data_IF_835722619609
#
_entry.id   IF_835722619609
#
_cell.length_a   1.000
_cell.length_b   1.000
_cell.length_c   1.000
_cell.angle_alpha   90.00
_cell.angle_beta   90.00
_cell.angle_gamma   90.00
#
_symmetry.space_group_name_H-M   'P 1'
#
loop_
_entity.id
_entity.type
_entity.pdbx_description
1 polymer ?
#
# COMPACT_ATOMS: atom_id res chain seq x y z
N UNK A 1 -4.68 19.26 16.83
CA UNK A 1 -3.95 18.02 16.70
C UNK A 1 -3.07 17.57 17.78
N UNK A 2 -2.74 16.93 18.59
CA UNK A 2 -1.76 17.18 19.83
C UNK A 2 -1.18 15.81 19.45
N UNK A 3 0.09 15.53 19.10
CA UNK A 3 1.05 14.65 19.00
C UNK A 3 1.31 14.29 20.41
N UNK A 4 1.02 12.89 20.84
CA UNK A 4 0.86 12.47 22.27
C UNK A 4 2.03 11.87 22.36
N UNK A 5 3.60 12.21 21.31
CA UNK A 5 5.05 12.09 21.45
C UNK A 5 5.42 13.03 21.23
N UNK A 6 6.86 13.01 21.71
CA UNK A 6 7.75 14.13 22.05
C UNK A 6 8.97 14.23 20.41
N UNK A 7 8.99 12.73 20.06
CA UNK A 7 10.24 12.61 18.90
C UNK A 7 9.96 11.15 18.26
N UNK A 8 11.11 10.91 17.56
CA UNK A 8 11.46 9.61 16.55
C UNK A 8 12.15 9.02 16.79
N UNK A 9 12.60 7.77 17.18
CA UNK A 9 13.76 7.12 17.75
C UNK A 9 13.25 6.07 16.20
N UNK A 10 14.47 6.63 15.36
CA UNK A 10 14.70 5.88 14.39
C UNK A 10 15.75 4.37 14.07
N UNK A 11 14.84 3.22 14.23
CA UNK A 11 15.25 2.23 13.36
C UNK A 11 15.45 2.10 12.12
N UNK A 12 15.43 2.34 11.51
CA UNK A 12 16.02 1.94 10.00
C UNK A 12 17.63 2.21 9.55
N UNK A 13 17.96 2.40 8.23
CA UNK A 13 19.63 2.04 8.17
C UNK A 13 19.86 3.34 8.27
N UNK A 14 21.36 3.09 8.08
CA UNK A 14 22.01 4.58 8.15
C UNK A 14 22.28 5.11 6.76
N UNK A 15 21.75 4.27 5.54
CA UNK A 15 21.75 5.04 4.51
C UNK A 15 20.96 6.12 4.04
N UNK A 16 19.86 6.21 4.78
CA UNK A 16 18.71 7.18 4.76
C UNK A 16 18.52 8.16 5.99
N UNK A 17 19.36 7.87 7.10
CA UNK A 17 19.81 8.99 7.96
C UNK A 17 20.70 10.45 7.47
N UNK A 18 19.65 11.07 8.28
CA UNK A 18 19.68 12.68 7.71
C UNK A 18 21.51 13.02 8.03
N UNK A 19 22.37 13.32 7.21
CA UNK A 19 23.86 13.69 7.55
C UNK A 19 24.69 12.30 7.93
N UNK A 20 24.19 10.90 7.65
CA UNK A 20 24.80 10.00 7.93
C UNK A 20 25.01 9.18 9.46
N UNK A 21 24.39 9.90 10.11
CA UNK A 21 24.56 9.59 11.78
C UNK A 21 24.12 8.20 11.24
N UNK A 22 25.12 7.93 12.67
CA UNK A 22 25.02 6.30 13.17
C UNK A 22 23.91 6.19 13.90
N UNK A 23 22.33 5.70 13.52
CA UNK A 23 21.42 4.92 14.17
C UNK A 23 22.04 4.53 15.53
N UNK A 24 20.69 4.91 16.39
CA UNK A 24 20.86 4.28 17.53
C UNK A 24 20.76 2.70 18.03
N UNK A 25 20.38 1.70 17.26
CA UNK A 25 20.43 0.41 17.08
C UNK A 25 21.65 0.09 16.14
N UNK A 26 22.37 0.47 15.88
CA UNK A 26 23.95 0.30 15.17
C UNK A 26 24.89 0.47 16.37
N UNK A 27 24.65 1.49 17.46
CA UNK A 27 25.51 1.92 18.20
C UNK A 27 24.90 0.54 19.31
N UNK A 28 23.96 0.32 19.82
CA UNK A 28 23.83 -0.54 20.75
C UNK A 28 24.33 -2.20 20.06
N UNK A 29 24.15 -2.84 19.05
CA UNK A 29 24.95 -3.77 18.25
C UNK A 29 26.49 -3.21 18.04
N UNK A 30 27.16 -2.68 18.34
CA UNK A 30 28.68 -2.11 17.93
C UNK A 30 28.96 -2.51 19.20
N UNK A 31 28.21 -2.35 20.22
CA UNK A 31 28.71 -1.82 21.55
C UNK A 31 28.43 -3.37 22.38
N UNK A 32 28.06 -4.43 21.79
CA UNK A 32 27.61 -5.57 22.19
C UNK A 32 26.21 -5.34 23.72
N UNK A 33 25.40 -4.26 23.68
CA UNK A 33 24.80 -4.71 24.24
C UNK A 33 23.13 -5.28 24.00
N UNK A 34 23.23 -5.96 23.35
CA UNK A 34 22.40 -6.65 22.79
C UNK A 34 22.51 -7.99 23.05
N UNK A 35 21.45 -9.27 23.27
CA UNK A 35 21.95 -10.59 22.99
C UNK A 35 22.12 -11.09 21.51
N UNK A 36 21.27 -10.53 20.83
CA UNK A 36 21.18 -11.01 19.02
C UNK A 36 21.09 -9.90 18.59
N UNK A 37 21.75 -9.88 16.99
CA UNK A 37 21.28 -8.65 16.26
C UNK A 37 19.49 -8.28 15.93
N UNK A 38 19.01 -8.98 16.55
CA UNK A 38 17.53 -8.81 16.14
C UNK A 38 16.68 -7.44 17.00
N UNK A 39 15.82 -6.80 16.50
CA UNK A 39 14.67 -6.12 17.78
C UNK A 39 13.53 -6.83 16.98
N UNK A 40 12.41 -7.06 17.53
CA UNK A 40 10.89 -7.37 17.36
C UNK A 40 9.70 -6.42 18.00
N UNK A 41 9.01 -6.26 16.97
CA UNK A 41 7.45 -5.69 17.83
C UNK A 41 6.38 -6.61 17.90
N UNK A 42 5.38 -6.06 19.12
CA UNK A 42 4.59 -6.61 18.99
C UNK A 42 3.33 -5.46 19.50
N UNK A 43 2.59 -5.10 18.71
CA UNK A 43 1.26 -4.02 19.39
C UNK A 43 -0.17 -4.78 19.78
N UNK A 44 -0.42 -4.57 21.19
CA UNK A 44 -1.79 -4.94 21.56
C UNK A 44 -2.81 -3.98 20.71
N UNK A 45 -3.38 -5.38 20.59
CA UNK A 45 -4.86 -4.36 19.64
C UNK A 45 -6.24 -4.69 20.42
N UNK A 46 -5.96 -5.09 21.98
CA UNK A 46 -7.32 -4.73 23.02
C UNK A 46 -7.20 -3.53 23.46
N UNK A 47 -7.64 -2.71 23.08
CA UNK A 47 -7.88 -1.25 23.89
C UNK A 47 -8.07 -1.59 25.05
N UNK A 48 -7.94 -1.47 26.07
CA UNK A 48 -8.80 -1.24 28.00
C UNK A 48 -7.56 -2.52 28.49
N UNK A 49 -6.54 -3.44 28.02
CA UNK A 49 -5.70 -4.24 28.80
C UNK A 49 -4.68 -3.34 29.65
N UNK A 50 -4.47 -2.00 29.47
CA UNK A 50 -3.18 -1.12 29.93
C UNK A 50 -2.11 -1.85 29.24
N UNK A 51 -1.92 -2.30 28.52
CA UNK A 51 -0.37 -2.54 27.59
C UNK A 51 -0.59 -2.20 26.39
N UNK A 52 -0.29 -1.38 25.68
CA UNK A 52 -0.45 -0.93 24.03
C UNK A 52 0.56 -1.57 23.48
N UNK A 53 1.89 -2.54 23.94
CA UNK A 53 2.58 -2.96 22.89
C UNK A 53 3.82 -3.04 23.50
N UNK A 54 4.79 -4.04 23.15
CA UNK A 54 6.23 -4.37 23.29
C UNK A 54 7.19 -4.24 22.51
N UNK A 55 8.65 -3.65 22.19
CA UNK A 55 9.74 -3.58 22.06
C UNK A 55 10.61 -4.31 22.45
N UNK A 56 10.97 -5.18 21.62
CA UNK A 56 12.35 -6.32 22.43
C UNK A 56 13.54 -6.21 21.67
N UNK A 57 14.75 -5.50 21.82
CA UNK A 57 15.99 -5.15 21.29
C UNK A 57 16.55 -6.29 21.71
N UNK A 58 17.23 -7.10 21.11
CA UNK A 58 18.45 -8.13 21.21
C UNK A 58 17.66 -9.54 20.87
N UNK A 59 16.02 -10.26 20.79
CA UNK A 59 15.24 -10.94 21.07
C UNK A 59 14.24 -10.82 20.54
N UNK A 60 13.12 -11.63 21.08
CA UNK A 60 11.80 -12.34 20.48
C UNK A 60 11.10 -12.93 21.63
N UNK A 61 10.14 -12.25 22.14
CA UNK A 61 9.28 -12.66 23.06
C UNK A 61 8.48 -13.53 22.95
N UNK A 62 8.49 -15.22 23.03
CA UNK A 62 7.61 -16.08 22.25
C UNK A 62 6.15 -16.13 22.93
N UNK A 63 5.90 -15.25 24.04
CA UNK A 63 4.30 -15.11 24.34
C UNK A 63 4.05 -13.96 23.23
N UNK A 64 4.24 -13.51 22.21
CA UNK A 64 3.99 -12.36 21.59
C UNK A 64 3.52 -13.24 20.36
N UNK A 65 3.94 -14.32 20.19
CA UNK A 65 3.49 -14.87 18.53
C UNK A 65 3.00 -16.45 18.73
N UNK A 66 2.10 -17.05 17.90
CA UNK A 66 1.48 -17.92 17.71
C UNK A 66 1.92 -19.08 17.07
N UNK A 67 2.91 -18.64 15.64
CA UNK A 67 3.46 -19.28 15.10
C UNK A 67 4.86 -19.00 14.74
N UNK A 68 5.55 -19.70 13.80
CA UNK A 68 6.99 -19.47 13.92
C UNK A 68 6.59 -18.19 12.26
N UNK A 69 7.66 -17.27 12.47
CA UNK A 69 7.99 -16.15 11.87
C UNK A 69 8.32 -16.81 10.40
N UNK A 70 7.49 -16.22 8.90
CA UNK A 70 7.97 -16.43 8.04
C UNK A 70 8.92 -15.51 7.22
N UNK A 71 9.75 -15.39 6.89
CA UNK A 71 11.01 -15.09 6.74
C UNK A 71 11.29 -14.11 5.23
N UNK A 72 11.77 -12.89 5.03
CA UNK A 72 11.74 -12.24 3.77
C UNK A 72 13.14 -11.74 3.91
N UNK A 73 13.64 -11.85 2.48
CA UNK A 73 15.40 -11.06 2.69
C UNK A 73 15.24 -9.20 2.65
N UNK A 74 15.50 -9.06 3.37
CA UNK A 74 15.63 -7.04 3.18
C UNK A 74 16.46 -6.84 1.49
N UNK A 75 15.32 -6.72 0.67
CA UNK A 75 15.48 -6.22 -0.77
C UNK A 75 16.58 -4.87 -1.11
N UNK A 76 16.16 -3.53 -0.15
CA UNK A 76 17.02 -2.83 -0.28
C UNK A 76 17.18 -1.45 0.67
N UNK A 77 18.63 -2.13 1.05
CA UNK A 77 19.06 -0.85 2.53
C UNK A 77 18.63 0.21 2.44
N UNK A 78 18.41 0.75 3.53
CA UNK A 78 17.83 1.87 3.72
C UNK A 78 16.45 1.83 4.14
N UNK A 79 15.83 0.67 4.15
CA UNK A 79 14.57 0.52 4.47
C UNK A 79 14.30 -0.90 4.73
N UNK A 80 13.45 -1.27 6.01
CA UNK A 80 13.20 -2.36 6.01
C UNK A 80 11.98 -2.68 4.86
N UNK A 81 12.55 -2.99 3.52
CA UNK A 81 11.93 -3.20 2.47
C UNK A 81 12.07 -4.99 1.99
N UNK A 82 10.87 -5.38 1.30
CA UNK A 82 11.15 -7.06 1.10
C UNK A 82 10.37 -7.14 -0.39
N UNK A 83 10.54 -7.82 -0.80
CA UNK A 83 9.74 -8.23 -1.60
C UNK A 83 8.25 -8.82 -1.23
N UNK A 84 7.37 -8.29 -2.31
CA UNK A 84 5.54 -8.89 -2.13
C UNK A 84 5.20 -9.37 -3.09
N UNK A 85 4.81 -10.13 -3.21
CA UNK A 85 3.37 -11.22 -3.88
C UNK A 85 2.25 -10.16 -4.20
N UNK A 86 1.07 -10.51 -4.26
CA UNK A 86 -0.11 -9.81 -4.75
C UNK A 86 -0.95 -9.38 -3.67
N UNK A 87 -1.67 -9.07 -3.80
CA UNK A 87 -2.61 -8.40 -2.85
C UNK A 87 -4.35 -8.95 -3.23
N UNK A 88 -5.22 -9.52 -2.18
CA UNK A 88 -5.82 -10.51 -2.81
C UNK A 88 -7.27 -9.70 -1.60
N UNK A 89 -8.31 -9.32 -2.58
CA UNK A 89 -9.74 -9.24 -2.24
C UNK A 89 -10.64 -10.09 -1.76
N UNK A 90 -11.40 -10.23 -0.62
CA UNK A 90 -11.81 -11.72 -0.77
C UNK A 90 -11.42 -13.17 -1.47
N UNK A 91 -10.03 -12.93 -1.24
CA UNK A 91 -9.37 -14.29 -2.01
C UNK A 91 -9.28 -13.76 -3.32
N UNK A 92 -9.56 -12.64 -3.97
CA UNK A 92 -9.68 -12.49 -5.47
C UNK A 92 -8.04 -12.06 -5.72
N UNK A 93 -7.65 -11.84 -7.39
CA UNK A 93 -6.47 -11.36 -7.31
C UNK A 93 -6.83 -9.37 -7.66
N UNK A 94 -6.00 -8.89 -7.32
CA UNK A 94 -6.02 -7.49 -7.70
C UNK A 94 -5.17 -7.18 -9.15
N UNK A 95 -4.69 -7.93 -9.33
CA UNK A 95 -3.60 -7.57 -10.85
C UNK A 95 -2.25 -7.63 -10.89
N UNK A 96 -2.33 -6.10 -10.10
CA UNK A 96 -1.27 -4.92 -9.90
C UNK A 96 0.00 -6.04 -9.55
N UNK A 97 0.12 -5.99 -8.13
CA UNK A 97 1.04 -6.93 -7.15
C UNK A 97 1.64 -8.36 -7.65
N UNK A 98 0.94 -9.43 -8.59
CA UNK A 98 0.95 -10.50 -9.37
C UNK A 98 2.35 -10.63 -9.80
N UNK A 99 2.92 -9.75 -10.30
CA UNK A 99 4.33 -10.18 -10.67
C UNK A 99 5.58 -9.71 -9.61
N UNK A 100 5.27 -8.71 -8.76
CA UNK A 100 6.05 -8.40 -7.52
C UNK A 100 5.34 -6.68 -7.23
N UNK A 101 5.50 -6.53 -6.55
CA UNK A 101 5.50 -5.53 -5.51
C UNK A 101 6.29 -5.54 -4.67
N UNK A 102 7.09 -4.49 -3.89
CA UNK A 102 8.19 -3.93 -2.96
C UNK A 102 6.95 -3.77 -1.91
N UNK A 103 7.58 -3.55 -0.53
CA UNK A 103 7.03 -3.69 0.81
C UNK A 103 7.97 -2.99 1.68
N UNK A 104 7.50 -1.91 2.82
CA UNK A 104 8.53 -1.73 3.66
C UNK A 104 7.07 -2.33 4.96
N UNK A 105 7.57 -2.47 5.63
CA UNK A 105 7.24 -2.70 7.53
C UNK A 105 7.70 -1.14 7.99
N UNK A 106 6.81 -0.84 8.28
CA UNK A 106 7.23 0.88 9.28
C UNK A 106 6.12 0.89 10.12
N UNK A 107 6.98 0.87 11.79
CA UNK A 107 6.48 0.69 12.67
C UNK A 107 6.14 2.32 13.26
N UNK A 108 6.62 3.55 12.39
CA UNK A 108 6.02 4.96 12.36
C UNK A 108 4.96 5.15 11.58
N UNK A 109 4.00 4.46 10.85
CA UNK A 109 2.58 4.45 9.98
C UNK A 109 1.61 3.82 10.83
N UNK A 110 0.57 4.15 10.95
CA UNK A 110 -0.24 3.21 11.18
C UNK A 110 -1.30 2.59 10.43
N UNK A 111 -1.45 3.18 9.21
CA UNK A 111 -2.13 3.00 8.14
C UNK A 111 -1.44 2.33 7.23
N UNK A 112 -2.38 1.07 6.10
CA UNK A 112 -1.96 0.48 5.33
C UNK A 112 -1.78 1.44 3.81
N UNK A 113 -0.44 1.78 3.34
CA UNK A 113 -0.06 2.83 2.04
C UNK A 113 0.12 1.47 1.17
N UNK A 114 -0.76 2.23 0.01
CA UNK A 114 -0.26 1.18 -1.36
C UNK A 114 -1.06 1.96 -2.33
N UNK A 115 -1.20 1.23 -3.73
CA UNK A 115 -1.23 2.12 -4.90
C UNK A 115 -2.69 1.99 -5.40
N UNK A 116 -2.97 3.73 -5.73
CA UNK A 116 -4.28 3.90 -5.92
C UNK A 116 -4.79 3.01 -6.48
N UNK A 117 -4.52 2.35 -7.55
CA UNK A 117 -5.24 0.71 -8.74
C UNK A 117 -5.77 -0.07 -7.27
N UNK A 118 -5.07 -0.05 -6.35
CA UNK A 118 -5.63 -1.25 -5.35
C UNK A 118 -6.34 -0.49 -4.53
N UNK A 119 -6.23 0.17 -3.78
CA UNK A 119 -7.16 0.95 -2.76
C UNK A 119 -8.22 1.10 -3.66
N UNK A 120 -8.81 1.73 -4.16
CA UNK A 120 -9.75 1.73 -5.31
C UNK A 120 -10.45 0.73 -5.28
N UNK A 121 -10.06 -0.42 -5.58
CA UNK A 121 -10.93 -1.65 -5.58
C UNK A 121 -11.10 -2.14 -4.07
N UNK A 122 -10.32 -2.30 -3.36
CA UNK A 122 -10.60 -2.10 -1.89
C UNK A 122 -11.68 -1.24 -1.04
N UNK A 123 -11.62 0.26 -1.32
CA UNK A 123 -12.86 0.90 -1.16
C UNK A 123 -14.18 0.53 -1.99
N UNK A 124 -14.47 0.32 -3.16
CA UNK A 124 -15.76 0.03 -3.59
C UNK A 124 -15.98 -1.68 -2.99
N UNK A 125 -14.84 -2.72 -2.38
CA UNK A 125 -15.87 -3.50 -2.13
C UNK A 125 -16.06 -3.25 -0.17
N UNK A 126 -15.35 -2.42 0.45
CA UNK A 126 -16.21 -2.05 1.96
C UNK A 126 -16.57 -1.09 1.77
N UNK A 127 -17.26 -0.28 0.59
CA UNK A 127 -18.16 0.68 0.44
C UNK A 127 -17.65 1.74 0.77
N UNK A 128 -16.55 2.33 0.89
CA UNK A 128 -15.56 3.59 0.97
C UNK A 128 -15.80 4.84 0.54
N UNK A 129 -16.64 5.44 0.26
CA UNK A 129 -16.46 6.53 -1.10
C UNK A 129 -15.64 7.12 -1.20
N UNK A 130 -15.33 7.58 -2.77
CA UNK A 130 -14.17 7.69 -3.02
C UNK A 130 -14.68 9.27 -3.94
N UNK A 131 -13.65 9.67 -4.40
CA UNK A 131 -13.72 11.21 -4.60
C UNK A 131 -14.21 11.24 -6.49
N UNK A 132 -15.43 11.68 -6.51
CA UNK A 132 -15.64 11.50 -8.34
C UNK A 132 -14.46 12.15 -8.81
N UNK A 133 -14.09 11.31 -9.84
CA UNK A 133 -12.89 11.92 -11.16
C UNK A 133 -13.57 11.72 -12.32
N UNK A 134 -13.74 12.79 -13.04
CA UNK A 134 -14.11 13.35 -14.49
C UNK A 134 -13.31 12.62 -15.34
N UNK A 135 -11.80 12.71 -15.07
CA UNK A 135 -10.79 12.43 -15.88
C UNK A 135 -11.21 10.39 -16.08
N UNK A 136 -11.40 9.94 -14.94
CA UNK A 136 -11.67 8.59 -14.90
C UNK A 136 -13.32 8.33 -15.67
N UNK A 137 -13.99 9.05 -15.48
CA UNK A 137 -15.62 8.77 -16.45
C UNK A 137 -14.91 8.98 -17.55
N UNK A 138 -14.29 10.03 -17.83
CA UNK A 138 -13.83 9.99 -19.48
C UNK A 138 -12.97 8.99 -20.06
N UNK A 139 -12.37 8.46 -19.53
CA UNK A 139 -11.14 7.57 -19.95
C UNK A 139 -12.06 6.22 -20.00
N UNK A 140 -13.22 6.08 -19.03
CA UNK A 140 -13.87 4.66 -18.50
C UNK A 140 -14.87 4.98 -19.50
N UNK A 141 -15.41 6.25 -20.04
CA UNK A 141 -16.62 5.81 -21.74
C UNK A 141 -15.72 5.98 -22.68
N UNK A 142 -14.98 6.88 -23.10
CA UNK A 142 -14.22 7.22 -24.19
C UNK A 142 -13.11 6.16 -25.02
N UNK A 143 -12.61 6.05 -24.27
CA UNK A 143 -11.39 4.90 -24.51
C UNK A 143 -11.90 3.50 -23.84
N UNK A 144 -12.46 3.52 -22.70
CA UNK A 144 -12.81 1.89 -22.18
C UNK A 144 -12.94 0.68 -23.42
N UNK A 145 -13.40 0.84 -24.40
CA UNK A 145 -13.53 -0.34 -25.33
C UNK A 145 -12.53 -0.36 -26.46
N UNK A 146 -11.40 0.69 -26.68
CA UNK A 146 -10.62 0.74 -27.19
C UNK A 146 -9.42 -0.18 -26.19
N UNK A 147 -9.41 0.25 -24.92
CA UNK A 147 -8.31 -0.17 -24.26
C UNK A 147 -8.53 -1.85 -24.37
N UNK A 148 -10.38 -2.20 -23.99
CA UNK A 148 -10.23 -3.66 -24.13
C UNK A 148 -10.45 -4.49 -25.13
N UNK A 149 -10.32 -3.68 -26.31
CA UNK A 149 -10.19 -4.23 -27.86
C UNK A 149 -8.42 -4.74 -27.88
N UNK A 150 -7.88 -3.42 -27.33
CA UNK A 150 -5.64 -3.81 -27.17
C UNK A 150 -5.66 -4.95 -26.81
N UNK A 151 -6.17 -4.86 -25.56
CA UNK A 151 -6.37 -6.53 -24.49
C UNK A 151 -6.48 -7.66 -25.19
N UNK A 152 -7.31 -7.64 -25.84
CA UNK A 152 -8.27 -8.95 -26.27
C UNK A 152 -6.95 -9.47 -27.27
N UNK A 153 -6.37 -8.43 -28.41
CA UNK A 153 -5.66 -8.23 -29.24
C UNK A 153 -3.96 -8.84 -28.89
N UNK A 154 -3.83 -9.10 -27.47
CA UNK A 154 -2.98 -9.36 -26.40
C UNK A 154 -1.85 -8.07 -27.25
N UNK A 155 -1.94 -7.04 -26.85
CA UNK A 155 -1.05 -6.08 -27.03
C UNK A 155 -0.81 -6.04 -25.74
N UNK A 156 0.32 -5.57 -24.91
CA UNK A 156 1.23 -5.32 -24.01
C UNK A 156 0.63 -3.90 -23.41
N UNK A 157 0.16 -4.46 -22.20
CA UNK A 157 -0.68 -3.38 -21.53
C UNK A 157 0.20 -1.80 -21.24
N UNK A 158 1.50 -2.18 -21.56
CA UNK A 158 2.55 -0.90 -20.73
C UNK A 158 2.46 -0.04 -22.23
N UNK A 159 2.01 -0.23 -23.41
CA UNK A 159 1.92 0.47 -24.54
C UNK A 159 0.62 0.81 -24.93
N UNK A 160 -0.68 0.36 -24.37
CA UNK A 160 -1.85 0.59 -24.03
C UNK A 160 -2.42 2.07 -24.22
N UNK A 161 -1.78 3.01 -23.23
CA UNK A 161 -2.13 4.02 -22.82
C UNK A 161 -1.39 5.25 -23.88
N UNK A 162 -0.23 4.57 -24.35
CA UNK A 162 0.82 5.66 -25.58
C UNK A 162 -0.41 5.55 -26.66
N UNK A 163 -0.56 4.35 -27.06
CA UNK A 163 -1.50 3.83 -28.32
C UNK A 163 -2.50 4.53 -28.57
N UNK A 164 -3.36 4.49 -27.37
CA UNK A 164 -4.55 5.57 -27.61
C UNK A 164 -4.35 7.19 -27.33
N UNK A 165 -3.47 7.25 -27.27
CA UNK A 165 -2.67 8.63 -27.46
C UNK A 165 -3.24 10.09 -25.88
N UNK A 166 -2.96 8.85 -25.03
CA UNK A 166 -3.16 9.40 -23.16
C UNK A 166 -1.66 9.43 -22.73
N UNK A 167 -1.19 8.91 -23.15
CA UNK A 167 0.36 9.11 -22.81
C UNK A 167 1.25 9.03 -23.60
N UNK A 168 2.36 10.40 -23.08
CA UNK A 168 3.07 9.84 -24.09
C UNK A 168 4.17 8.72 -24.32
N UNK A 169 4.51 8.67 -25.11
CA UNK A 169 5.74 7.37 -25.30
C UNK A 169 7.31 7.91 -24.37
N UNK A 170 7.50 7.83 -23.71
CA UNK A 170 8.54 8.31 -22.69
C UNK A 170 9.12 7.48 -21.52
N UNK A 171 9.36 6.45 -22.11
CA UNK A 171 9.91 5.84 -21.24
C UNK A 171 11.23 6.48 -20.64
N UNK A 172 11.78 7.49 -21.19
CA UNK A 172 12.16 8.12 -20.35
C UNK A 172 12.31 9.85 -20.12
N UNK A 173 10.89 9.81 -18.40
CA UNK A 173 10.80 11.45 -18.56
C UNK A 173 11.66 11.60 -17.09
N UNK A 174 12.39 13.04 -17.43
CA UNK A 174 12.89 13.73 -17.05
C UNK A 174 13.32 13.45 -15.63
N UNK A 175 14.89 13.27 -15.10
CA UNK A 175 15.19 14.24 -13.97
C UNK A 175 14.74 15.66 -13.56
N UNK A 176 13.97 15.36 -12.55
CA UNK A 176 13.82 16.53 -11.79
C UNK A 176 15.15 16.94 -11.24
N UNK A 177 16.03 17.40 -11.55
CA UNK A 177 16.84 18.40 -11.02
C UNK A 177 16.31 19.50 -11.08
N UNK A 178 16.28 19.77 -9.72
CA UNK A 178 14.98 21.69 -9.51
C UNK A 178 16.30 22.58 -9.62
N UNK A 179 15.15 22.91 -10.86
CA UNK A 179 15.72 24.42 -11.45
C UNK A 179 14.29 24.81 -11.34
N UNK A 180 14.17 26.10 -10.76
CA UNK A 180 12.95 27.14 -10.88
C UNK A 180 13.12 27.38 -11.89
N UNK A 181 12.76 27.27 -13.45
CA UNK A 181 12.57 27.80 -14.50
C UNK A 181 11.06 28.48 -14.78
N UNK A 182 11.18 29.50 -14.76
CA UNK A 182 9.52 30.29 -15.22
C UNK A 182 8.94 29.16 -16.24
N UNK A 183 7.41 28.96 -15.77
CA UNK A 183 6.62 28.07 -17.10
C UNK A 183 5.59 28.81 -16.83
N UNK A 184 5.36 29.29 -18.63
CA UNK A 184 3.72 29.73 -18.20
C UNK A 184 2.53 28.69 -17.93
N UNK A 185 1.37 29.87 -17.78
CA UNK A 185 0.44 29.06 -16.52
C UNK A 185 -0.19 28.06 -17.28
N UNK A 186 -0.67 28.37 -18.68
CA UNK A 186 -1.66 27.50 -19.28
C UNK A 186 -0.86 26.32 -20.13
N UNK A 187 0.56 25.81 -20.01
CA UNK A 187 1.26 25.21 -20.60
C UNK A 187 1.09 24.11 -19.58
N UNK A 188 0.83 24.31 -18.18
CA UNK A 188 1.34 23.56 -16.74
C UNK A 188 0.16 23.24 -16.55
N UNK A 189 -1.31 23.91 -16.98
CA UNK A 189 -2.41 23.09 -16.86
C UNK A 189 -2.86 22.45 -17.49
N UNK A 190 -2.22 21.90 -18.95
CA UNK A 190 -2.69 21.36 -19.94
C UNK A 190 -2.07 20.17 -19.78
N UNK A 191 -0.10 20.24 -19.33
CA UNK A 191 1.03 19.48 -19.25
C UNK A 191 0.22 18.13 -17.81
N UNK A 192 -0.46 19.01 -16.92
CA UNK A 192 -0.89 18.24 -15.60
C UNK A 192 -2.05 17.49 -15.80
N UNK A 193 -3.14 17.92 -16.87
CA UNK A 193 -4.41 17.21 -17.63
C UNK A 193 -3.96 15.65 -17.87
N UNK A 194 -3.40 15.91 -18.39
CA UNK A 194 -2.72 14.73 -19.72
C UNK A 194 -1.96 13.47 -18.47
N UNK A 195 -0.85 14.57 -17.99
CA UNK A 195 -0.60 13.47 -17.08
C UNK A 195 -1.59 12.35 -16.13
N UNK A 196 -3.05 13.30 -15.65
CA UNK A 196 -3.73 12.84 -14.90
C UNK A 196 -4.40 11.63 -15.31
N UNK A 197 -4.82 11.81 -16.81
CA UNK A 197 -5.47 11.05 -17.93
C UNK A 197 -4.60 9.90 -18.16
N UNK A 198 -3.30 10.24 -18.27
CA UNK A 198 -2.43 8.70 -18.62
C UNK A 198 -2.43 7.96 -17.30
N UNK A 199 -2.09 8.75 -16.15
CA UNK A 199 -2.68 7.78 -14.98
C UNK A 199 -3.26 6.90 -14.67
N UNK A 200 -4.99 7.83 -15.03
CA UNK A 200 -6.28 7.15 -15.03
C UNK A 200 -5.98 5.85 -16.06
N UNK A 201 -5.61 5.99 -17.12
CA UNK A 201 -5.65 5.09 -18.14
C UNK A 201 -4.94 3.62 -18.14
N UNK A 202 -3.80 3.90 -17.45
CA UNK A 202 -2.76 3.18 -17.00
C UNK A 202 -3.35 2.10 -15.84
N UNK A 203 -4.54 2.69 -14.82
CA UNK A 203 -5.24 2.07 -13.94
C UNK A 203 -6.48 0.68 -14.67
N UNK A 204 -7.08 2.06 -15.18
CA UNK A 204 -8.51 1.35 -16.41
C UNK A 204 -7.50 0.23 -17.09
N UNK A 205 -6.69 0.04 -17.81
CA UNK A 205 -5.60 -0.73 -18.49
C UNK A 205 -5.47 -2.29 -16.98
N UNK A 206 -5.09 -1.76 -16.21
CA UNK A 206 -4.96 -2.92 -14.81
C UNK A 206 -6.01 -3.24 -14.15
N UNK A 207 -7.08 -2.51 -13.99
CA UNK A 207 -8.51 -3.75 -13.82
C UNK A 207 -9.19 -3.97 -14.98
N UNK A 208 -8.78 -3.71 -16.27
CA UNK A 208 -9.27 -4.38 -17.11
C UNK A 208 -9.22 -6.18 -17.83
N UNK A 209 -8.10 -5.74 -17.45
CA UNK A 209 -6.08 -6.84 -17.34
C UNK A 209 -6.83 -7.89 -16.43
N UNK A 210 -7.05 -7.61 -15.28
CA UNK A 210 -7.70 -7.98 -13.92
C UNK A 210 -8.95 -8.52 -14.07
N UNK A 211 -9.86 -8.28 -14.35
CA UNK A 211 -11.15 -8.88 -14.57
C UNK A 211 -11.38 -9.57 -16.02
N UNK A 212 -10.00 -10.11 -16.63
CA UNK A 212 -10.13 -10.57 -18.01
C UNK A 212 -9.68 -11.58 -17.55
N UNK A 213 -8.42 -11.55 -16.61
CA UNK A 213 -8.11 -12.91 -16.06
C UNK A 213 -9.04 -13.66 -15.30
N UNK A 214 -10.03 -12.89 -14.68
CA UNK A 214 -11.22 -13.67 -13.68
C UNK A 214 -12.45 -13.86 -14.25
N UNK A 215 -12.06 -14.26 -16.23
CA UNK A 215 -13.35 -14.72 -17.49
C UNK A 215 -14.78 -14.00 -17.05
N UNK A 216 -14.55 -12.30 -16.98
CA UNK A 216 -15.13 -11.62 -16.87
C UNK A 216 -15.88 -11.25 -18.89
N UNK A 217 -16.97 -11.23 -18.66
CA UNK A 217 -17.32 -10.14 -20.09
C UNK A 217 -17.42 -8.79 -20.25
N UNK A 218 -16.86 -8.52 -21.61
CA UNK A 218 -16.90 -7.42 -22.11
C UNK A 218 -17.45 -6.28 -20.76
N UNK A 219 -19.11 -6.27 -21.44
CA UNK A 219 -19.92 -5.17 -20.60
C UNK A 219 -19.77 -5.06 -19.59
N UNK A 220 -19.31 -6.26 -18.67
CA UNK A 220 -19.14 -6.55 -16.79
C UNK A 220 -17.91 -5.79 -16.41
N UNK A 221 -16.56 -5.70 -17.63
CA UNK A 221 -15.69 -5.22 -16.98
C UNK A 221 -15.35 -3.73 -17.80
N UNK A 222 -16.28 -2.88 -18.36
CA UNK A 222 -16.60 -1.36 -18.85
C UNK A 222 -17.27 -1.02 -17.55
N UNK A 223 -18.50 -1.36 -17.51
CA UNK A 223 -19.43 -1.33 -16.03
C UNK A 223 -18.40 -1.12 -15.29
N UNK A 224 -17.75 -2.04 -14.29
CA UNK A 224 -17.02 -2.65 -13.05
C UNK A 224 -15.93 -1.00 -13.60
N UNK A 225 -14.99 -1.02 -14.27
CA UNK A 225 -14.42 0.20 -13.99
C UNK A 225 -14.82 1.42 -14.34
N UNK A 226 -15.97 2.10 -14.75
CA UNK A 226 -16.85 2.78 -14.85
C UNK A 226 -17.51 2.99 -13.24
N UNK A 227 -17.64 1.84 -12.95
CA UNK A 227 -18.17 1.65 -11.02
C UNK A 227 -16.75 2.38 -10.28
N UNK A 228 -15.71 1.66 -10.53
CA UNK A 228 -14.33 2.11 -9.58
C UNK A 228 -13.94 3.46 -9.68
N UNK A 229 -14.39 4.37 -10.88
CA UNK A 229 -14.25 5.97 -10.73
C UNK A 229 -14.98 6.63 -9.63
N UNK A 230 -15.78 5.95 -9.18
CA UNK A 230 -16.52 6.47 -8.56
C UNK A 230 -15.46 6.29 -6.61
N UNK A 231 -14.70 5.17 -6.48
CA UNK A 231 -14.34 5.33 -5.17
C UNK A 231 -12.82 5.46 -5.08
N UNK A 232 -11.81 6.00 -6.47
CA UNK A 232 -11.29 6.68 -6.36
C UNK A 232 -10.70 7.23 -4.82
N UNK A 233 -9.90 7.09 -4.40
CA UNK A 233 -9.63 7.87 -2.66
C UNK A 233 -8.82 8.99 -2.91
N UNK A 234 -9.51 9.75 -1.97
CA UNK A 234 -9.25 11.21 -2.02
C UNK A 234 -7.86 11.59 -1.50
N UNK A 235 -7.31 12.09 -2.39
CA UNK A 235 -5.85 12.59 -1.38
C UNK A 235 -6.25 12.95 -0.66
N UNK A 236 -5.60 12.55 0.74
CA UNK A 236 -5.69 12.60 2.44
C UNK A 236 -6.88 12.84 3.37
N UNK A 237 -7.92 12.12 2.59
CA UNK A 237 -9.53 12.25 2.71
C UNK A 237 -9.31 11.26 3.53
N UNK A 238 -9.62 10.95 4.70
CA UNK A 238 -10.52 10.08 5.63
C UNK A 238 -11.63 8.98 4.61
N UNK A 239 -11.24 8.09 4.81
CA UNK A 239 -12.54 6.84 4.21
C UNK A 239 -13.38 6.29 4.93
N UNK A 240 -14.61 7.10 5.52
CA UNK A 240 -14.84 6.50 6.35
C UNK A 240 -16.39 5.63 5.73
N UNK A 241 -16.70 4.77 6.36
CA UNK A 241 -17.53 3.53 5.98
C UNK A 241 -18.19 3.28 6.79
N UNK A 242 -19.26 2.34 6.65
CA UNK A 242 -20.60 2.46 7.33
C UNK A 242 -20.09 1.01 8.73
N UNK A 243 -20.37 1.33 9.73
CA UNK A 243 -19.81 0.48 10.66
C UNK A 243 -20.68 -0.69 11.11
N UNK A 244 -22.03 -0.59 10.43
CA UNK A 244 -22.71 -1.97 10.21
C UNK A 244 -22.64 -2.93 9.60
N UNK A 245 -21.92 -2.70 8.31
CA UNK A 245 -21.21 -3.60 6.99
C UNK A 245 -20.16 -4.19 7.08
N UNK A 246 -19.09 -4.17 8.47
CA UNK A 246 -18.03 -4.75 8.89
C UNK A 246 -18.25 -6.09 8.22
N UNK A 247 -19.26 -6.44 9.03
CA UNK A 247 -19.16 -8.63 9.10
C UNK A 247 -19.42 -9.05 7.48
N UNK A 248 -19.71 -7.92 6.77
CA UNK A 248 -19.86 -8.43 5.36
C UNK A 248 -19.20 -7.82 4.13
N UNK A 249 -17.60 -7.20 4.71
CA UNK A 249 -16.29 -6.79 3.83
C UNK A 249 -15.62 -8.24 3.79
N UNK A 250 -14.73 -8.12 2.93
CA UNK A 250 -14.12 -8.76 2.72
C UNK A 250 -12.54 -8.95 3.46
N UNK A 251 -12.01 -10.41 3.88
CA UNK A 251 -10.54 -9.78 4.31
C UNK A 251 -9.71 -9.60 2.75
N UNK A 252 -8.72 -8.78 3.44
CA UNK A 252 -7.89 -8.23 2.22
C UNK A 252 -6.41 -9.10 3.03
N UNK A 253 -5.66 -10.15 2.02
CA UNK A 253 -4.42 -10.72 1.96
C UNK A 253 -3.93 -10.29 1.67
N UNK A 254 -2.30 -9.88 1.86
CA UNK A 254 -1.07 -10.17 1.54
C UNK A 254 0.01 -11.31 0.85
N UNK A 255 0.47 -11.79 -0.17
CA UNK A 255 1.33 -12.56 -0.35
C UNK A 255 2.49 -12.10 0.51
N UNK A 256 3.24 -12.91 1.13
CA UNK A 256 4.67 -12.91 1.75
C UNK A 256 5.14 -13.87 1.68
N UNK A 257 6.58 -13.96 0.96
CA UNK A 257 7.62 -15.43 1.28
C UNK A 257 6.63 -16.56 0.93
N UNK A 258 5.69 -16.75 -0.09
CA UNK A 258 4.50 -17.48 -0.47
C UNK A 258 3.16 -17.94 0.40
N UNK A 259 3.68 -17.42 1.89
CA UNK A 259 2.30 -17.32 2.38
C UNK A 259 1.36 -16.15 2.39
N UNK A 260 0.53 -16.60 2.80
CA UNK A 260 -0.90 -15.38 2.64
C UNK A 260 -1.12 -14.71 4.25
N UNK A 261 -1.36 -13.71 4.08
CA UNK A 261 -1.20 -12.55 5.55
C UNK A 261 -2.43 -11.87 5.58
N UNK A 262 -3.72 -12.44 5.75
CA UNK A 262 -5.39 -11.78 5.84
C UNK A 262 -5.30 -11.14 6.96
N UNK A 263 -5.85 -9.73 6.64
CA UNK A 263 -6.75 -9.13 7.72
C UNK A 263 -7.75 -8.73 7.37
N UNK A 264 -8.76 -9.40 8.70
CA UNK A 264 -10.32 -9.53 8.42
C UNK A 264 -10.36 -7.84 9.06
N UNK A 265 -11.77 -7.35 8.17
CA UNK A 265 -12.48 -6.09 8.73
C UNK A 265 -12.54 -5.54 9.78
N UNK A 266 -12.32 -6.59 10.69
CA UNK A 266 -12.26 -5.78 12.42
C UNK A 266 -11.08 -5.39 12.85
N UNK A 267 -9.93 -5.44 11.86
CA UNK A 267 -8.30 -5.45 11.69
C UNK A 267 -7.98 -4.28 10.98
N UNK A 268 -8.65 -4.00 9.80
CA UNK A 268 -8.28 -3.42 8.90
C UNK A 268 -9.20 -1.98 8.89
N UNK A 269 -10.26 -2.09 9.75
CA UNK A 269 -11.20 -1.16 9.94
C UNK A 269 -10.85 -0.40 11.54
N UNK A 270 -10.48 1.32 10.99
CA UNK A 270 -10.50 1.50 12.44
C UNK A 270 -11.81 2.31 12.96
N UNK A 271 -12.25 2.14 14.27
CA UNK A 271 -12.90 2.95 15.01
C UNK A 271 -12.47 3.77 15.73
N UNK A 272 -13.03 5.30 15.68
CA UNK A 272 -13.53 6.18 16.65
C UNK A 272 -14.68 6.87 17.17
N UNK A 273 -14.14 7.12 18.50
CA UNK A 273 -15.51 7.47 18.97
C UNK A 273 -15.60 6.24 20.01
N UNK A 274 -16.81 6.42 20.67
CA UNK A 274 -17.59 5.73 21.54
C UNK A 274 -19.31 5.82 20.86
N UNK A 275 -19.57 4.57 21.72
CA UNK A 275 -21.18 4.16 21.72
C UNK A 275 -21.55 4.78 20.33
N UNK A 276 -22.53 5.29 20.07
CA UNK A 276 -23.63 5.76 18.93
C UNK A 276 -22.64 6.56 17.82
N UNK A 277 -21.90 7.49 18.08
CA UNK A 277 -21.20 7.99 17.59
C UNK A 277 -19.87 7.58 17.24
N UNK A 278 -20.03 6.37 16.96
CA UNK A 278 -18.71 5.61 16.76
C UNK A 278 -18.70 6.15 15.07
N UNK A 279 -17.20 5.91 14.59
CA UNK A 279 -17.18 6.05 12.96
C UNK A 279 -16.02 5.18 12.92
N UNK A 280 -16.56 4.92 11.68
CA UNK A 280 -15.27 3.65 11.05
C UNK A 280 -14.88 4.18 9.66
N UNK A 281 -13.51 4.13 9.75
CA UNK A 281 -12.92 4.54 8.67
C UNK A 281 -11.64 3.36 8.21
N UNK A 282 -11.40 3.51 7.17
CA UNK A 282 -10.64 2.29 6.25
C UNK A 282 -9.24 2.71 7.02
N UNK A 283 -8.12 1.50 6.58
CA UNK A 283 -7.52 1.73 7.59
C UNK A 283 -6.13 1.41 6.22
N UNK A 284 -7.38 1.96 5.04
CA UNK A 284 -5.93 1.87 3.23
C UNK A 284 -5.75 3.53 3.30
N UNK A 285 -4.73 3.55 2.55
CA UNK A 285 -4.20 4.96 2.38
C UNK A 285 -3.59 4.66 1.41
N UNK A 286 -4.30 5.62 0.23
CA UNK A 286 -3.80 6.08 -1.49
C UNK A 286 -2.10 6.27 -1.57
N UNK A 287 -1.48 6.10 -2.03
CA UNK A 287 0.13 6.59 -2.54
C UNK A 287 0.58 6.09 -3.85
N UNK A 288 0.80 6.43 -4.64
CA UNK A 288 1.67 6.16 -5.77
C UNK A 288 2.99 6.82 -6.21
N UNK A 289 3.92 5.87 -5.49
CA UNK A 289 5.31 6.02 -5.75
C UNK A 289 5.66 5.37 -7.11
N UNK A 290 6.08 6.54 -8.12
CA UNK A 290 6.60 5.48 -9.39
C UNK A 290 7.95 4.84 -9.73
N UNK A 291 8.01 3.75 -10.98
CA UNK A 291 9.41 3.37 -11.10
C UNK A 291 10.10 4.04 -11.10
N UNK A 292 11.79 3.50 -10.73
CA UNK A 292 12.24 2.31 -10.52
C UNK A 292 11.93 2.11 -8.73
N UNK A 293 10.84 2.82 -7.89
CA UNK A 293 11.33 2.85 -6.80
C UNK A 293 10.28 1.81 -6.12
N UNK A 294 8.49 2.36 -7.01
CA UNK A 294 7.36 1.49 -6.52
C UNK A 294 7.11 0.22 -7.76
N UNK A 295 6.17 -0.12 -7.72
CA UNK A 295 5.21 0.00 -6.95
C UNK A 295 5.42 -0.53 -4.86
N UNK A 296 5.22 0.57 -4.04
CA UNK A 296 5.77 -0.46 -2.40
C UNK A 296 4.03 0.12 -2.01
N UNK A 297 4.11 -0.98 -1.20
CA UNK A 297 3.56 -0.94 -0.01
C UNK A 297 3.94 -0.41 1.28
N UNK A 298 3.42 0.27 2.28
CA UNK A 298 3.56 0.66 3.43
C UNK A 298 2.62 -0.32 4.65
N UNK A 299 3.48 -1.45 5.19
CA UNK A 299 3.13 -2.09 6.04
C UNK A 299 3.26 -1.55 7.85
N UNK A 300 2.16 -0.72 8.24
CA UNK A 300 1.81 -0.09 9.28
C UNK A 300 1.84 -0.66 10.78
N UNK A 301 1.17 -0.27 11.57
CA UNK A 301 0.79 -1.11 12.76
C UNK A 301 -0.51 -1.74 12.98
N UNK A 302 -1.67 -1.45 11.91
CA UNK A 302 -2.62 -2.24 11.40
C UNK A 302 -2.12 -3.82 11.46
N UNK A 303 -1.34 -3.72 9.88
CA UNK A 303 -0.36 -5.24 9.61
C UNK A 303 0.63 -5.34 10.87
N UNK A 304 1.17 -4.93 11.61
CA UNK A 304 2.19 -5.54 12.21
C UNK A 304 1.60 -5.66 13.85
N UNK A 305 0.27 -4.81 13.96
CA UNK A 305 -0.65 -5.64 15.49
C UNK A 305 -1.27 -6.73 14.83
N UNK A 306 -1.78 -7.12 13.70
CA UNK A 306 -2.28 -8.68 13.23
C UNK A 306 -0.98 -9.29 13.29
N UNK A 307 0.09 -9.10 13.61
CA UNK A 307 1.34 -10.26 12.92
C UNK A 307 2.16 -9.78 13.38
N UNK A 308 3.23 -10.17 14.73
CA UNK A 308 4.00 -9.84 15.12
C UNK A 308 5.22 -9.53 14.36
N UNK A 309 6.24 -8.47 14.27
CA UNK A 309 6.94 -8.54 13.30
C UNK A 309 8.50 -8.77 13.83
N UNK A 310 9.47 -9.31 13.33
CA UNK A 310 10.79 -9.31 13.42
C UNK A 310 11.82 -8.64 12.49
N UNK A 311 12.55 -8.01 13.03
CA UNK A 311 13.63 -7.30 12.10
C UNK A 311 15.03 -7.85 12.48
N UNK A 312 15.58 -8.59 11.84
CA UNK A 312 16.54 -9.75 11.30
C UNK A 312 17.67 -8.83 11.18
N UNK A 313 18.43 -7.71 11.57
CA UNK A 313 19.79 -6.90 11.22
C UNK A 313 21.03 -7.84 11.01
N UNK A 314 21.09 -8.46 11.49
CA UNK A 314 22.56 -9.34 11.70
C UNK A 314 21.97 -10.82 10.48
N UNK A 315 20.62 -10.90 9.62
CA UNK A 315 20.49 -11.92 8.70
C UNK A 315 20.54 -11.04 7.54
N UNK A 316 19.79 -9.73 7.66
CA UNK A 316 18.98 -8.57 6.71
C UNK A 316 17.92 -8.93 6.41
N UNK A 317 16.68 -9.18 7.01
CA UNK A 317 15.73 -10.20 6.72
C UNK A 317 14.28 -9.31 8.03
N UNK A 318 12.98 -9.51 7.29
CA UNK A 318 11.74 -9.11 8.23
C UNK A 318 11.23 -10.27 7.87
N UNK A 319 10.85 -10.88 9.79
CA UNK A 319 9.59 -12.15 9.58
C UNK A 319 8.62 -11.42 10.09
N UNK A 320 7.78 -12.76 9.74
CA UNK A 320 6.09 -12.31 10.20
C UNK A 320 5.09 -13.43 10.91
N UNK A 321 4.32 -13.16 12.35
CA UNK A 321 4.01 -14.36 12.53
C UNK A 321 2.62 -13.62 13.16
N UNK A 322 1.72 -14.60 13.09
CA UNK A 322 0.38 -14.30 14.06
C UNK A 322 0.89 -13.93 15.48
N UNK A 323 0.36 -12.79 15.76
CA UNK A 323 0.36 -11.92 16.94
C UNK A 323 -0.81 -12.77 18.46
N UNK A 324 -0.22 -13.02 19.65
CA UNK A 324 -0.57 -13.80 20.32
C UNK A 324 -2.03 -13.03 20.91
#
# INVERSE_FOLDING_TARGET
MFRKFDGILGLGFKEIARGGVEPVWYNMVNQHLVGSPVFSFWFNRHAGEGQGGEIVFGGIDPKHHKEEHEYVPVTKKGYWQFDMGDVLIGGKSTGLCTSRCAAIADSGTSLLVGPTAIITQINEKIGAPGIFSQECKEVASQYGQRILDLLLNEIDPTKICPSVGLCTHSGTQVQRNGSFGIRTMVDDETERSNDAMCHVCEMAVMWAKNQLAQDQTRDLILKYINTLCGYIPSPMGESSVDCKRLASMPDVAFSIGGKKFALTPEQYILKIGEGDATKCISGFVAMDIPPPRGPIWILGDIFMGAYHTVFDYGKMKVGFAKAA
#
